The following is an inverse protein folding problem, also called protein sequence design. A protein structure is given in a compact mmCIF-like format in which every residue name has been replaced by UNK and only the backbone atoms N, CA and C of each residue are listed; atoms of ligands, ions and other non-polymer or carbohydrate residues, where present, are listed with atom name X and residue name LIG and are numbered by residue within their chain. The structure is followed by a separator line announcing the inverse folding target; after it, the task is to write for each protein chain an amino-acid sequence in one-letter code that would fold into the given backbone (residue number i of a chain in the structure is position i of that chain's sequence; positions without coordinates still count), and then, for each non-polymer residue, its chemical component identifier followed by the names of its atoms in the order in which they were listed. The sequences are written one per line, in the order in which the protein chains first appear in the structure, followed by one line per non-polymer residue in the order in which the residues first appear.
data_IF_058143762723
#
_entry.id   IF_058143762723
#
_cell.length_a   1.000
_cell.length_b   1.000
_cell.length_c   1.000
_cell.angle_alpha   90.00
_cell.angle_beta   90.00
_cell.angle_gamma   90.00
#
_symmetry.space_group_name_H-M   'P 1'
#
loop_
_entity.id
_entity.type
_entity.pdbx_description
1 polymer ?
#
# COMPACT_ATOMS: atom_id res chain seq x y z
N UNK A 1 19.74 -31.96 8.91
CA UNK A 1 19.90 -30.09 9.19
C UNK A 1 18.94 -29.21 8.08
N UNK A 2 19.20 -29.50 6.65
CA UNK A 2 19.27 -28.69 6.19
C UNK A 2 17.26 -28.29 5.77
N UNK A 3 16.66 -29.23 6.04
CA UNK A 3 15.29 -29.13 5.59
C UNK A 3 14.31 -28.38 6.65
N UNK A 4 14.99 -27.93 8.13
CA UNK A 4 14.56 -27.20 8.94
C UNK A 4 14.64 -25.64 8.83
N UNK A 5 16.00 -25.56 8.04
CA UNK A 5 16.33 -24.27 7.34
C UNK A 5 15.15 -23.64 6.70
N UNK A 6 15.09 -24.12 5.75
CA UNK A 6 14.08 -24.38 4.40
C UNK A 6 12.64 -23.83 4.90
N UNK A 7 12.27 -24.82 5.73
CA UNK A 7 10.90 -24.56 6.58
C UNK A 7 10.62 -23.11 7.48
N UNK A 8 12.03 -22.66 8.29
CA UNK A 8 12.25 -21.81 9.03
C UNK A 8 12.18 -20.69 8.52
N UNK A 9 12.55 -20.66 7.13
CA UNK A 9 12.96 -19.38 6.26
C UNK A 9 11.85 -19.30 5.35
N UNK A 10 11.03 -20.22 5.03
CA UNK A 10 9.74 -20.27 4.58
C UNK A 10 8.74 -19.29 5.29
N UNK A 11 8.29 -20.30 6.56
CA UNK A 11 7.41 -19.35 7.46
C UNK A 11 8.11 -18.08 7.99
N UNK A 12 8.88 -17.68 8.24
CA UNK A 12 9.49 -16.12 8.10
C UNK A 12 9.35 -15.52 6.77
N UNK A 13 9.64 -15.95 5.48
CA UNK A 13 9.11 -14.95 4.34
C UNK A 13 7.87 -14.71 4.58
N UNK A 14 7.21 -15.59 4.42
CA UNK A 14 5.40 -15.86 4.02
C UNK A 14 5.02 -14.54 5.59
N UNK A 15 5.59 -14.98 6.69
CA UNK A 15 4.78 -13.91 7.90
C UNK A 15 5.40 -12.69 7.56
N UNK A 16 6.34 -12.57 7.57
CA UNK A 16 6.75 -11.03 7.29
C UNK A 16 6.39 -10.41 5.71
N UNK A 17 6.34 -11.15 5.16
CA UNK A 17 5.15 -10.46 3.61
C UNK A 17 3.94 -10.05 4.32
N UNK A 18 3.07 -10.94 4.73
CA UNK A 18 1.53 -10.70 5.50
C UNK A 18 1.73 -9.97 6.54
N UNK A 19 2.78 -9.27 7.23
CA UNK A 19 2.85 -8.27 7.99
C UNK A 19 3.07 -7.35 7.06
N UNK A 20 4.06 -7.19 6.04
CA UNK A 20 4.68 -6.18 5.72
C UNK A 20 3.51 -5.16 4.70
N UNK A 21 2.45 -6.13 4.43
CA UNK A 21 1.41 -5.92 3.03
C UNK A 21 -0.19 -5.35 4.68
N UNK A 22 -0.22 -6.23 5.58
CA UNK A 22 -0.94 -5.59 6.54
C UNK A 22 -0.23 -3.76 6.95
N UNK A 23 0.64 -4.31 7.01
CA UNK A 23 1.32 -2.34 7.30
C UNK A 23 1.31 -1.53 6.91
N UNK A 24 1.38 -1.94 5.19
CA UNK A 24 1.25 -0.90 4.39
C UNK A 24 -0.53 -1.04 4.04
N UNK A 25 -1.17 -1.10 4.20
CA UNK A 25 -2.38 -1.49 4.52
C UNK A 25 -2.71 -0.04 5.54
N UNK A 26 -2.29 -0.40 6.62
CA UNK A 26 -2.22 0.21 7.95
C UNK A 26 -2.07 1.72 7.47
N UNK A 27 -0.99 1.62 6.94
CA UNK A 27 -0.37 3.47 6.88
C UNK A 27 -0.76 3.82 5.38
N UNK A 28 -1.67 3.09 4.61
CA UNK A 28 -2.42 3.91 3.38
C UNK A 28 -3.43 4.50 4.02
N UNK A 29 -4.32 3.84 5.14
CA UNK A 29 -5.62 4.02 5.52
C UNK A 29 -6.04 4.39 6.59
N UNK A 30 -4.35 4.46 7.50
CA UNK A 30 -5.50 5.02 8.75
C UNK A 30 -4.67 6.90 9.23
N UNK A 31 -4.99 7.64 9.30
CA UNK A 31 -4.97 8.86 9.80
C UNK A 31 -3.81 9.07 10.69
N UNK A 32 -3.51 8.11 11.77
CA UNK A 32 -2.15 8.20 12.17
C UNK A 32 -1.01 7.48 11.39
N UNK A 33 -1.25 7.03 10.13
CA UNK A 33 -0.36 6.66 9.14
C UNK A 33 0.07 7.77 8.17
N UNK A 34 0.11 9.08 8.25
CA UNK A 34 0.71 10.31 7.69
C UNK A 34 1.54 10.62 8.69
N UNK A 35 1.71 10.44 10.04
CA UNK A 35 2.89 10.94 10.81
C UNK A 35 3.85 9.91 10.92
N UNK A 36 3.58 8.24 10.00
CA UNK A 36 4.60 7.15 10.37
C UNK A 36 5.80 7.71 9.21
N UNK A 37 6.92 7.71 9.66
CA UNK A 37 8.20 8.14 9.56
C UNK A 37 9.03 7.37 8.05
N UNK A 38 9.45 7.82 7.26
CA UNK A 38 10.52 6.95 6.16
C UNK A 38 10.97 5.45 6.91
N UNK A 39 11.57 5.41 8.00
CA UNK A 39 12.19 4.10 8.36
C UNK A 39 11.22 3.02 8.29
N UNK A 40 10.06 3.73 9.39
CA UNK A 40 8.85 2.95 9.60
C UNK A 40 8.23 2.51 8.37
N UNK A 41 7.67 3.30 7.35
CA UNK A 41 7.18 2.77 5.83
C UNK A 41 7.76 1.65 5.08
N UNK A 42 9.11 1.73 5.16
CA UNK A 42 10.44 0.99 4.52
C UNK A 42 10.61 -0.55 5.30
N UNK A 43 10.79 -0.44 6.53
CA UNK A 43 11.43 -1.66 7.51
C UNK A 43 10.79 -2.83 7.47
N UNK A 44 9.32 -2.56 7.76
CA UNK A 44 8.76 -3.97 7.02
C UNK A 44 9.01 -4.73 5.76
N UNK A 45 8.89 -3.55 4.48
CA UNK A 45 8.92 -4.17 3.09
C UNK A 45 10.76 -4.90 2.83
N UNK A 46 11.41 -3.79 3.53
CA UNK A 46 12.98 -4.60 3.77
C UNK A 46 13.45 -5.92 4.37
N UNK A 47 12.51 -6.31 5.40
CA UNK A 47 12.58 -7.23 6.38
C UNK A 47 11.91 -8.61 5.50
N UNK A 48 10.59 -8.20 4.83
CA UNK A 48 10.19 -8.97 4.31
C UNK A 48 11.52 -9.58 2.72
N UNK A 49 11.82 -8.98 2.04
CA UNK A 49 12.47 -8.61 1.02
C UNK A 49 13.64 -9.78 1.69
N UNK A 50 14.31 -9.20 2.46
CA UNK A 50 15.89 -10.05 2.91
C UNK A 50 14.98 -11.47 3.62
N UNK A 51 13.74 -11.83 4.16
CA UNK A 51 13.33 -13.55 4.73
C UNK A 51 13.05 -13.81 3.03
N UNK A 52 12.39 -13.51 2.22
CA UNK A 52 12.29 -14.05 1.09
C UNK A 52 13.63 -14.42 0.25
N UNK A 53 14.80 -13.62 0.29
CA UNK A 53 16.15 -13.95 -0.42
C UNK A 53 16.61 -14.74 0.44
N UNK A 54 16.82 -14.91 1.83
CA UNK A 54 17.02 -15.98 2.70
C UNK A 54 16.68 -17.18 2.25
N UNK A 55 15.34 -17.40 2.35
CA UNK A 55 14.14 -18.89 1.43
C UNK A 55 15.13 -19.17 0.29
N UNK A 56 14.95 -18.27 -0.77
CA UNK A 56 15.79 -18.36 -1.92
C UNK A 56 16.99 -18.89 -2.06
N UNK A 57 17.89 -18.35 -0.92
CA UNK A 57 19.04 -18.83 -0.82
C UNK A 57 19.17 -20.47 -0.57
N UNK A 58 18.54 -20.48 0.80
CA UNK A 58 18.52 -21.65 1.82
C UNK A 58 17.63 -22.88 0.41
N UNK A 59 17.06 -22.93 -0.23
CA UNK A 59 15.56 -23.36 -0.99
C UNK A 59 17.21 -23.87 -2.67
N UNK A 60 18.10 -23.10 -2.75
CA UNK A 60 19.16 -22.97 -4.11
C UNK A 60 19.68 -23.97 -3.42
N UNK A 61 20.51 -23.68 -2.14
CA UNK A 61 21.37 -24.73 -1.77
C UNK A 61 20.66 -25.89 -1.15
N UNK A 62 19.92 -26.22 -0.70
CA UNK A 62 19.19 -27.51 -0.39
C UNK A 62 18.81 -28.44 -1.62
N UNK A 63 18.47 -27.67 -2.88
CA UNK A 63 18.46 -28.17 -4.37
C UNK A 63 19.59 -28.40 -4.80
N UNK A 64 20.80 -27.92 -4.76
CA UNK A 64 22.02 -28.33 -5.35
C UNK A 64 22.63 -29.58 -4.17
N UNK A 65 22.31 -29.96 -3.40
CA UNK A 65 22.09 -31.04 -2.14
C UNK A 65 21.47 -32.04 -2.59
N UNK A 66 20.40 -31.99 -3.33
CA UNK A 66 19.42 -33.12 -3.60
C UNK A 66 19.71 -34.19 -4.19
N UNK A 67 21.03 -34.48 -5.11
CA UNK A 67 21.40 -35.95 -5.79
C UNK A 67 21.55 -36.33 -4.54
N UNK A 68 22.17 -36.30 -3.71
CA UNK A 68 22.43 -36.91 -2.25
C UNK A 68 21.20 -37.76 -1.14
N UNK A 69 19.64 -37.11 -1.68
CA UNK A 69 19.26 -37.55 -0.80
C UNK A 69 17.66 -38.19 -1.62
N UNK A 70 17.86 -39.48 -0.76
CA UNK A 70 16.59 -40.15 -0.78
C UNK A 70 14.92 -38.75 -0.46
N UNK A 71 14.04 -39.53 -1.61
CA UNK A 71 13.32 -38.85 -1.40
C UNK A 71 12.24 -39.23 -0.30
N UNK A 72 12.43 -38.37 1.22
CA UNK A 72 11.67 -39.09 2.21
C UNK A 72 10.58 -37.96 2.05
N UNK A 73 9.21 -38.15 1.50
CA UNK A 73 7.70 -37.55 1.89
C UNK A 73 7.37 -35.94 1.86
N UNK A 74 7.18 -35.39 0.81
CA UNK A 74 6.40 -34.48 0.53
C UNK A 74 5.49 -34.38 2.29
N UNK A 75 5.35 -33.45 3.09
CA UNK A 75 4.84 -33.14 3.66
C UNK A 75 3.81 -32.72 3.54
N UNK A 76 2.29 -33.10 4.75
CA UNK A 76 1.31 -32.58 4.36
C UNK A 76 0.73 -31.26 4.07
N UNK A 77 0.09 -31.25 2.89
CA UNK A 77 -0.26 -29.38 2.56
C UNK A 77 -1.04 -29.16 4.12
N UNK A 78 -0.55 -27.78 4.10
CA UNK A 78 -1.19 -26.78 4.94
C UNK A 78 -1.86 -26.24 4.32
N UNK A 79 -3.43 -26.20 5.01
CA UNK A 79 -4.04 -24.86 4.95
C UNK A 79 -3.90 -23.62 5.12
N UNK A 80 -2.75 -23.39 6.46
CA UNK A 80 -2.60 -21.90 6.83
C UNK A 80 -1.81 -21.09 6.04
N UNK A 81 -0.67 -22.03 5.29
CA UNK A 81 -0.29 -21.71 4.38
C UNK A 81 -0.70 -20.91 3.19
N UNK A 82 -1.59 -21.43 2.36
CA UNK A 82 -2.41 -21.15 1.79
C UNK A 82 -3.19 -20.13 2.07
N UNK A 83 -3.83 -19.81 3.06
CA UNK A 83 -4.86 -18.94 3.48
C UNK A 83 -3.88 -17.86 3.71
N UNK A 84 -2.80 -17.93 4.22
CA UNK A 84 -1.92 -16.56 4.50
C UNK A 84 -1.27 -16.12 3.15
N UNK A 85 -0.89 -16.62 1.82
CA UNK A 85 -0.81 -16.29 0.89
C UNK A 85 -1.99 -15.35 0.35
N UNK A 86 -3.03 -15.96 0.55
CA UNK A 86 -4.40 -15.05 0.12
C UNK A 86 -4.76 -14.55 0.47
N UNK A 87 -4.76 -14.37 1.86
CA UNK A 87 -4.59 -12.80 2.57
C UNK A 87 -3.46 -11.66 2.00
N UNK A 88 -2.24 -12.28 2.38
CA UNK A 88 -0.85 -11.27 1.98
C UNK A 88 -1.30 -10.20 0.73
N UNK A 89 -1.61 -11.55 -0.68
CA UNK A 89 -1.86 -11.06 -1.75
C UNK A 89 -2.89 -10.05 -1.98
N UNK A 90 -4.23 -9.99 -1.14
CA UNK A 90 -5.18 -9.16 -0.91
C UNK A 90 -4.61 -8.23 -0.28
N UNK A 91 -4.03 -8.10 0.74
CA UNK A 91 -3.29 -7.12 1.84
C UNK A 91 -2.61 -6.15 0.50
N UNK A 92 -2.07 -7.08 0.19
CA UNK A 92 -0.59 -5.93 -1.12
C UNK A 92 -1.26 -5.48 -2.15
N UNK A 93 -2.38 -6.05 -2.35
CA UNK A 93 -2.82 -5.28 -3.64
C UNK A 93 -3.95 -4.27 -3.31
N UNK A 94 -4.61 -4.69 -2.26
CA UNK A 94 -5.12 -3.23 -1.44
C UNK A 94 -4.06 -2.13 -1.19
N UNK A 95 -2.97 -2.36 -0.28
CA UNK A 95 -1.89 -1.64 0.09
C UNK A 95 -1.47 -0.65 -1.02
N UNK A 96 -1.40 -0.88 -1.93
CA UNK A 96 -0.64 -0.76 -3.25
C UNK A 96 -1.74 0.51 -3.90
N UNK A 97 -3.20 0.20 -4.21
CA UNK A 97 -3.78 1.03 -4.83
C UNK A 97 -4.64 1.79 -3.79
N UNK A 98 -4.60 1.99 -2.65
CA UNK A 98 -4.40 3.00 -1.54
C UNK A 98 -3.85 4.09 -1.84
N UNK A 99 -2.51 3.55 -1.57
CA UNK A 99 -1.57 4.49 -1.82
C UNK A 99 -1.32 5.45 -2.81
N UNK A 100 -1.90 4.85 -3.84
CA UNK A 100 -2.22 5.91 -5.59
C UNK A 100 -3.65 6.54 -5.26
N UNK A 101 -4.28 6.70 -4.23
CA UNK A 101 -5.51 7.20 -3.63
C UNK A 101 -5.39 8.45 -2.42
N UNK A 102 -4.13 8.70 -2.38
CA UNK A 102 -3.72 9.67 -1.01
C UNK A 102 -3.34 10.73 -2.26
N UNK A 103 -3.57 12.37 -1.12
CA UNK A 103 -3.40 13.33 -1.77
C UNK A 103 -1.94 13.85 -2.85
N UNK A 104 -2.39 14.72 -3.66
CA UNK A 104 -1.41 15.08 -4.76
C UNK A 104 -0.05 15.05 -4.51
N UNK A 105 0.82 14.92 -5.10
CA UNK A 105 2.37 15.50 -5.12
C UNK A 105 2.90 16.17 -4.24
N UNK A 106 2.00 17.51 -4.58
CA UNK A 106 2.43 18.78 -3.27
C UNK A 106 1.71 19.04 -1.88
N UNK A 107 0.19 18.46 -2.55
CA UNK A 107 -0.28 18.07 -0.82
C UNK A 107 -0.22 17.35 -0.22
N UNK A 108 0.15 16.00 -0.90
CA UNK A 108 0.57 15.20 0.28
C UNK A 108 1.86 15.11 0.90
N UNK A 109 2.56 15.43 0.58
CA UNK A 109 4.22 15.99 0.66
C UNK A 109 4.25 16.99 1.92
N UNK A 110 3.09 17.91 1.87
CA UNK A 110 2.96 19.27 2.60
C UNK A 110 2.19 18.47 3.92
N UNK A 111 1.21 17.94 3.65
CA UNK A 111 0.28 17.10 4.99
C UNK A 111 1.40 16.17 5.69
N UNK A 112 2.23 15.46 4.88
CA UNK A 112 3.44 14.53 5.51
C UNK A 112 4.50 15.26 6.59
N UNK A 113 4.79 16.40 5.99
CA UNK A 113 5.11 17.41 6.87
C UNK A 113 4.44 17.80 7.87
N UNK A 114 3.28 18.49 7.70
CA UNK A 114 2.46 18.69 8.66
C UNK A 114 2.11 17.90 9.72
N UNK A 115 1.80 16.85 9.38
CA UNK A 115 2.21 15.22 10.53
C UNK A 115 2.85 15.08 11.05
N UNK A 116 4.18 14.99 10.80
CA UNK A 116 5.35 14.56 11.66
C UNK A 116 5.95 15.65 12.31
N UNK A 117 5.45 16.80 11.76
CA UNK A 117 5.67 18.02 12.71
C UNK A 117 4.75 18.34 14.07
N UNK A 118 3.58 17.18 14.31
CA UNK A 118 3.17 17.70 15.33
C UNK A 118 1.64 17.95 14.77
N UNK A 119 1.48 17.97 13.43
CA UNK A 119 -0.09 19.02 12.95
C UNK A 119 -0.85 18.59 13.82
N UNK A 120 -1.56 19.67 14.13
CA UNK A 120 -3.18 19.48 14.65
C UNK A 120 -4.53 19.62 13.49
N UNK A 121 -5.18 19.27 14.04
CA UNK A 121 -6.31 19.62 12.65
C UNK A 121 -7.36 20.61 13.50
N UNK A 122 -7.47 21.93 12.91
CA UNK A 122 -8.61 23.15 13.59
C UNK A 122 -9.61 23.50 13.02
N UNK A 123 -10.63 23.91 13.28
CA UNK A 123 -11.54 24.63 12.83
C UNK A 123 -11.15 26.12 13.01
N UNK A 124 -11.00 26.95 12.12
CA UNK A 124 -10.35 28.20 11.99
C UNK A 124 -11.26 29.39 11.24
N UNK A 125 -11.36 30.34 12.28
CA UNK A 125 -12.04 31.76 11.39
C UNK A 125 -11.31 32.00 10.38
N UNK A 126 -12.36 32.37 9.13
CA UNK A 126 -11.76 33.43 8.13
C UNK A 126 -12.00 34.81 8.37
N UNK A 127 -10.76 35.10 8.79
CA UNK A 127 -10.80 36.93 8.95
C UNK A 127 -11.06 37.38 7.93
N UNK A 128 -10.60 36.95 6.32
CA UNK A 128 -10.82 38.14 5.50
C UNK A 128 -10.82 36.89 3.50
N UNK A 129 -11.65 37.46 3.06
CA UNK A 129 -12.30 36.60 1.99
C UNK A 129 -11.49 37.82 0.93
N UNK A 130 -10.32 37.11 -0.02
CA UNK A 130 -9.41 37.83 -0.75
C UNK A 130 -9.05 37.90 -2.16
N UNK A 131 -9.75 36.75 -2.70
CA UNK A 131 -10.06 36.75 -4.08
C UNK A 131 -11.87 36.23 -4.33
N UNK A 132 -12.62 36.71 -5.46
CA UNK A 132 -13.73 35.88 -5.96
C UNK A 132 -13.71 34.74 -6.19
N UNK A 133 -14.61 34.23 -6.03
CA UNK A 133 -14.96 32.28 -5.49
C UNK A 133 -14.75 31.35 -6.98
N UNK A 134 -13.88 30.83 -7.06
CA UNK A 134 -14.11 30.35 -8.81
C UNK A 134 -15.10 28.83 -8.27
N UNK A 135 -16.05 28.30 -9.32
CA UNK A 135 -16.19 27.32 -9.27
C UNK A 135 -16.09 26.20 -9.85
N UNK A 136 -15.47 25.01 -9.22
CA UNK A 136 -14.64 23.85 -9.61
C UNK A 136 -15.54 22.99 -10.03
N UNK A 137 -16.86 23.25 -10.27
CA UNK A 137 -18.11 22.38 -10.35
C UNK A 137 -19.16 21.85 -9.60
N UNK A 138 -20.04 20.99 -9.41
CA UNK A 138 -20.63 20.63 -8.78
C UNK A 138 -20.39 18.97 -7.71
N UNK A 139 -21.08 18.91 -6.97
CA UNK A 139 -20.65 17.52 -6.09
C UNK A 139 -22.27 17.53 -5.57
N UNK A 140 -22.67 16.73 -5.45
CA UNK A 140 -24.13 16.14 -4.40
C UNK A 140 -25.38 17.49 -4.90
N UNK A 141 -25.35 18.00 -6.00
CA UNK A 141 -25.77 19.07 -6.18
C UNK A 141 -25.66 20.45 -5.67
N UNK A 142 -24.76 20.41 -4.85
CA UNK A 142 -24.00 22.20 -4.31
C UNK A 142 -22.59 22.21 -5.31
N UNK A 143 -22.73 23.55 -5.31
CA UNK A 143 -21.38 24.32 -6.08
C UNK A 143 -20.14 24.37 -5.47
N UNK A 144 -18.92 23.69 -5.32
CA UNK A 144 -17.83 23.58 -5.00
C UNK A 144 -17.23 25.11 -5.49
N UNK A 145 -17.09 25.75 -4.46
CA UNK A 145 -15.88 26.99 -4.88
C UNK A 145 -14.88 27.11 -3.68
N UNK A 146 -13.61 27.40 -4.85
CA UNK A 146 -12.73 27.62 -3.92
C UNK A 146 -12.26 29.14 -4.29
N UNK A 147 -11.89 29.36 -3.05
CA UNK A 147 -11.11 30.73 -2.64
C UNK A 147 -10.12 31.07 -2.29
N UNK A 148 -9.22 32.04 -2.14
CA UNK A 148 -8.50 32.42 -1.57
C UNK A 148 -8.69 33.62 -0.38
N UNK A 149 -8.82 32.63 0.90
CA UNK A 149 -8.92 33.44 2.31
C UNK A 149 -7.64 33.67 3.13
N UNK A 150 -7.75 34.48 3.85
CA UNK A 150 -7.02 34.71 5.15
C UNK A 150 -7.64 33.89 6.54
N UNK A 151 -6.86 32.92 7.00
CA UNK A 151 -7.08 32.06 7.67
C UNK A 151 -6.28 32.66 9.27
N UNK A 152 -6.96 32.86 10.82
CA UNK A 152 -5.82 32.98 11.53
C UNK A 152 -5.35 31.90 12.28
N UNK A 153 -4.55 31.92 12.60
CA UNK A 153 -3.79 30.38 13.11
C UNK A 153 -3.16 30.45 14.26
N UNK A 154 -3.38 29.67 15.41
CA UNK A 154 -2.44 30.05 16.88
C UNK A 154 -1.59 29.15 16.48
N UNK A 155 0.11 29.90 16.19
CA UNK A 155 1.25 29.32 16.31
C UNK A 155 1.57 29.15 17.60
N UNK A 156 2.25 28.36 18.18
CA UNK A 156 3.15 28.58 19.32
C UNK A 156 3.72 29.83 20.02
N UNK A 157 4.29 30.50 18.99
CA UNK A 157 4.90 32.25 19.03
C UNK A 157 4.51 32.66 18.72
N UNK A 158 2.67 32.77 18.90
CA UNK A 158 1.68 33.84 18.45
C UNK A 158 1.03 33.56 17.21
N UNK A 159 -0.48 34.29 16.97
CA UNK A 159 -1.00 34.04 16.20
C UNK A 159 -1.02 34.86 15.30
N UNK A 160 -1.11 33.68 14.04
CA UNK A 160 -0.84 34.51 12.46
C UNK A 160 -2.01 34.50 11.35
N UNK A 161 -1.65 35.65 11.11
CA UNK A 161 -2.88 35.65 9.44
C UNK A 161 -2.10 34.50 8.79
N UNK A 162 -2.66 33.96 7.71
CA UNK A 162 -2.16 33.20 6.43
C UNK A 162 -3.20 33.08 5.90
N UNK A 163 -2.65 33.58 4.54
CA UNK A 163 -3.28 33.62 3.12
C UNK A 163 -3.34 31.97 2.46
N UNK A 164 -4.73 31.18 2.46
CA UNK A 164 -4.88 29.61 1.81
C UNK A 164 -5.65 29.72 0.86
N UNK A 165 -5.60 28.86 -0.17
CA UNK A 165 -7.24 28.25 -0.72
C UNK A 165 -7.75 27.51 0.72
N UNK A 166 -9.48 27.84 0.54
CA UNK A 166 -10.14 26.83 1.02
C UNK A 166 -11.18 26.85 -0.38
N UNK A 167 -11.94 24.92 -0.24
CA UNK A 167 -12.73 24.53 -0.45
C UNK A 167 -13.98 24.86 -0.05
N UNK A 168 -15.37 25.30 -0.05
CA UNK A 168 -16.52 25.47 0.50
C UNK A 168 -17.57 25.24 -0.10
N UNK A 169 -18.54 24.66 -0.06
CA UNK A 169 -20.31 24.61 -0.11
C UNK A 169 -20.95 26.00 -0.27
N UNK A 170 -20.93 26.93 -1.65
CA UNK A 170 -21.03 27.98 -1.24
C UNK A 170 -19.97 29.02 -1.29
N UNK A 171 -20.60 30.41 -1.01
CA UNK A 171 -19.47 31.50 -1.11
C UNK A 171 -19.25 31.54 0.18
N UNK A 172 -17.75 31.89 0.81
CA UNK A 172 -17.38 31.99 1.92
C UNK A 172 -17.09 33.26 2.43
N UNK A 173 -17.65 33.54 3.62
CA UNK A 173 -17.57 35.02 4.41
C UNK A 173 -16.57 34.89 5.46
N UNK A 174 -16.04 35.97 5.76
CA UNK A 174 -15.47 36.64 7.14
C UNK A 174 -16.03 35.70 8.18
N UNK A 175 -15.70 35.14 9.52
CA UNK A 175 -15.95 35.01 10.17
C UNK A 175 -16.64 33.29 10.03
N UNK A 176 -16.71 32.53 8.93
CA UNK A 176 -17.03 31.06 8.74
C UNK A 176 -16.08 30.28 9.59
N UNK A 177 -15.75 29.28 10.13
CA UNK A 177 -15.15 28.07 9.74
C UNK A 177 -14.67 27.49 8.93
N UNK A 178 -13.69 26.57 9.13
CA UNK A 178 -12.92 25.85 7.71
C UNK A 178 -12.00 25.27 8.82
N UNK A 179 -12.22 23.88 8.53
CA UNK A 179 -11.02 22.78 8.97
C UNK A 179 -9.83 23.32 8.45
N UNK A 180 -8.52 23.17 8.91
CA UNK A 180 -7.35 23.20 8.68
C UNK A 180 -6.63 22.53 9.37
N UNK A 181 -5.60 22.10 8.79
CA UNK A 181 -3.91 21.28 9.23
C UNK A 181 -2.99 22.00 9.12
N UNK A 182 -2.63 22.14 10.58
CA UNK A 182 -1.42 23.35 10.67
C UNK A 182 -0.42 22.42 11.76
N UNK A 183 1.05 22.87 12.04
CA UNK A 183 1.94 22.73 12.83
C UNK A 183 1.84 23.84 13.73
N UNK A 184 1.47 23.85 14.99
CA UNK A 184 1.93 25.02 15.78
C UNK A 184 2.95 25.24 16.02
N UNK A 185 4.38 24.58 16.31
CA UNK A 185 5.90 24.36 16.45
C UNK A 185 6.20 24.73 14.76
N UNK A 186 5.98 24.73 14.04
CA UNK A 186 6.58 24.83 12.92
C UNK A 186 5.60 25.40 11.72
N UNK A 187 5.63 27.07 12.00
CA UNK A 187 4.99 27.55 11.03
C UNK A 187 5.59 27.56 9.76
N UNK A 188 6.75 27.28 9.53
CA UNK A 188 7.01 27.67 7.69
C UNK A 188 6.70 26.13 7.03
N UNK A 189 5.90 25.12 7.64
CA UNK A 189 4.89 24.62 7.25
C UNK A 189 3.94 24.93 6.11
N UNK A 190 3.23 26.13 6.74
CA UNK A 190 2.03 26.78 6.34
C UNK A 190 0.95 26.09 7.04
N UNK A 191 -0.20 26.02 6.23
CA UNK A 191 -1.77 25.70 6.54
C UNK A 191 -2.37 25.39 4.94
N UNK A 192 -2.60 24.25 5.97
CA UNK A 192 -3.47 23.34 4.49
C UNK A 192 -5.25 23.13 5.22
N UNK A 193 -6.24 23.75 4.34
CA UNK A 193 -7.23 23.79 4.81
C UNK A 193 -7.74 22.69 4.04
N UNK A 194 -8.76 22.09 4.66
CA UNK A 194 -9.61 20.76 4.13
C UNK A 194 -9.83 21.31 2.98
N UNK A 195 -9.97 19.95 1.86
CA UNK A 195 -10.75 19.80 1.20
C UNK A 195 -11.97 19.15 1.47
N UNK A 196 -13.63 19.97 0.98
CA UNK A 196 -14.54 18.94 1.06
C UNK A 196 -14.14 18.20 -0.05
N UNK A 197 -14.21 16.83 -0.07
CA UNK A 197 -13.73 15.47 -0.57
C UNK A 197 -14.51 15.97 -2.37
N UNK A 198 -13.56 16.40 -3.25
CA UNK A 198 -14.10 16.58 -4.76
C UNK A 198 -13.86 14.71 -5.16
N UNK A 199 -14.74 13.88 -5.13
CA UNK A 199 -14.13 12.50 -6.67
C UNK A 199 -13.13 11.73 -5.71
N UNK A 200 -12.52 11.73 -5.13
CA UNK A 200 -11.41 10.64 -4.56
C UNK A 200 -12.06 9.91 -3.55
N UNK A 201 -12.74 9.99 -2.98
CA UNK A 201 -13.53 9.09 -1.88
C UNK A 201 -14.07 8.05 -2.51
N UNK A 202 -14.62 7.67 -3.24
CA UNK A 202 -15.14 6.77 -3.61
C UNK A 202 -14.38 5.87 -4.98
N UNK A 203 -13.20 6.08 -5.14
CA UNK A 203 -12.11 5.11 -5.02
C UNK A 203 -11.90 4.19 -4.06
N UNK A 204 -11.35 4.87 -2.97
CA UNK A 204 -11.25 4.34 -2.17
C UNK A 204 -12.45 3.33 -1.47
N UNK A 205 -13.24 3.52 -1.16
CA UNK A 205 -14.87 3.07 -1.24
C UNK A 205 -14.19 1.73 -2.16
N UNK A 206 -14.51 1.60 -3.60
CA UNK A 206 -14.74 0.20 -4.39
C UNK A 206 -13.34 -0.24 -3.83
N UNK A 207 -12.05 0.25 -3.45
CA UNK A 207 -11.30 -0.63 -3.49
C UNK A 207 -11.17 -1.77 -1.81
N UNK A 208 -11.97 -0.66 -0.96
CA UNK A 208 -12.29 -1.38 0.62
C UNK A 208 -13.09 -1.96 0.33
N UNK A 209 -14.35 -1.93 -0.70
CA UNK A 209 -15.49 -3.31 -0.71
C UNK A 209 -14.65 -4.16 -1.48
N UNK A 210 -13.96 -3.81 -3.00
CA UNK A 210 -13.14 -5.35 -3.53
C UNK A 210 -12.33 -6.18 -2.70
N UNK A 211 -11.64 -4.99 -1.62
CA UNK A 211 -10.43 -5.71 -0.55
C UNK A 211 -11.16 -6.71 0.25
N UNK A 212 -12.17 -6.18 0.97
CA UNK A 212 -13.16 -7.08 1.76
C UNK A 212 -13.66 -8.44 1.16
N UNK A 213 -14.31 -8.18 0.15
CA UNK A 213 -14.70 -9.51 -1.13
C UNK A 213 -13.71 -9.97 -0.79
N UNK A 214 -12.28 -9.93 -1.88
CA UNK A 214 -11.38 -10.58 -1.48
C UNK A 214 -10.78 -11.19 -0.38
N UNK A 215 -10.76 -10.55 0.48
CA UNK A 215 -10.08 -11.34 1.40
C UNK A 215 -11.40 -12.33 2.50
N UNK A 216 -12.35 -12.84 1.91
CA UNK A 216 -12.72 -13.57 2.23
C UNK A 216 -12.58 -14.97 1.53
N UNK A 217 -12.72 -14.72 -0.67
CA UNK A 217 -12.66 -15.43 -1.07
C UNK A 217 -11.38 -15.82 -1.88
N UNK A 218 -10.22 -15.18 -1.84
CA UNK A 218 -8.84 -15.34 -1.73
C UNK A 218 -8.27 -16.52 -1.55
N UNK A 219 -8.42 -16.61 -0.03
CA UNK A 219 -8.03 -17.17 0.86
C UNK A 219 -8.66 -19.04 0.88
N UNK A 220 -10.28 -18.61 0.87
CA UNK A 220 -10.66 -19.84 0.73
C UNK A 220 -10.39 -20.87 -0.87
N UNK A 221 -10.17 -19.87 -1.83
CA UNK A 221 -9.66 -20.45 -3.15
C UNK A 221 -8.34 -20.75 -3.30
N UNK A 222 -7.22 -20.31 -2.30
CA UNK A 222 -5.81 -20.59 -1.71
C UNK A 222 -5.94 -22.09 -1.23
N UNK A 223 -6.96 -22.18 -0.11
CA UNK A 223 -6.56 -23.33 0.78
C UNK A 223 -7.37 -24.43 -0.22
N UNK A 224 -8.79 -24.16 -1.37
CA UNK A 224 -9.02 -25.21 -1.63
C UNK A 224 -7.73 -25.78 -2.65
N UNK A 225 -6.66 -24.46 -3.37
CA UNK A 225 -5.66 -25.03 -3.99
C UNK A 225 -4.08 -25.32 -3.04
N UNK A 226 -4.72 -26.04 -1.55
CA UNK A 226 -3.97 -26.04 -0.96
C UNK A 226 -2.13 -27.03 -1.93
N UNK A 227 -2.83 -28.15 -2.21
CA UNK A 227 -1.82 -29.27 -2.69
C UNK A 227 -0.94 -28.56 -4.01
N UNK A 228 -1.07 -27.53 -4.19
CA UNK A 228 -0.62 -26.69 -5.28
C UNK A 228 0.13 -25.87 -5.01
N UNK A 229 -0.38 -25.07 -3.91
CA UNK A 229 0.27 -24.16 -3.05
C UNK A 229 1.58 -24.99 -2.19
N UNK A 230 1.31 -25.96 -1.79
CA UNK A 230 2.37 -26.87 -1.20
C UNK A 230 3.56 -27.31 -2.29
N UNK A 231 3.28 -27.43 -3.24
CA UNK A 231 3.92 -27.87 -4.16
C UNK A 231 4.99 -26.54 -4.43
N UNK A 232 4.99 -25.59 -4.37
CA UNK A 232 5.68 -24.45 -4.50
C UNK A 232 6.90 -24.17 -3.93
N UNK A 233 6.26 -25.16 -2.25
CA UNK A 233 7.31 -25.28 -1.58
C UNK A 233 9.12 -25.83 -2.12
N UNK A 234 8.88 -26.47 -2.92
CA UNK A 234 9.82 -26.89 -4.15
C UNK A 234 10.35 -25.57 -4.88
N UNK A 235 11.91 -25.38 -4.93
CA UNK A 235 12.62 -24.24 -5.48
C UNK A 235 12.11 -24.69 -7.14
N UNK A 236 11.92 -24.13 -7.85
CA UNK A 236 12.26 -24.29 -9.56
C UNK A 236 12.91 -22.79 -9.49
N UNK A 237 13.62 -22.41 -10.77
CA UNK A 237 14.00 -21.46 -10.80
C UNK A 237 13.54 -20.61 -12.00
N UNK A 238 13.10 -21.76 -12.76
CA UNK A 238 11.89 -21.31 -13.82
C UNK A 238 11.02 -20.85 -13.58
N UNK A 239 10.55 -20.82 -12.27
CA UNK A 239 9.32 -20.43 -11.71
C UNK A 239 9.71 -19.18 -10.32
N UNK A 240 10.40 -19.36 -10.04
CA UNK A 240 10.87 -18.25 -8.90
C UNK A 240 11.79 -17.26 -8.61
N UNK A 241 12.16 -17.43 -9.71
CA UNK A 241 13.16 -16.42 -10.34
C UNK A 241 12.53 -15.21 -11.09
N UNK A 242 11.57 -16.09 -12.48
CA UNK A 242 10.62 -14.40 -12.84
C UNK A 242 9.85 -13.99 -11.18
N UNK A 243 8.63 -14.96 -10.67
CA UNK A 243 7.94 -14.51 -9.63
C UNK A 243 8.62 -13.73 -8.68
N UNK A 244 10.15 -13.88 -8.25
CA UNK A 244 10.99 -13.16 -7.80
C UNK A 244 10.89 -11.11 -8.52
N UNK A 245 11.28 -11.60 -9.55
CA UNK A 245 11.69 -10.58 -10.50
C UNK A 245 10.65 -9.60 -10.54
N UNK A 246 9.32 -10.23 -10.56
CA UNK A 246 7.75 -9.33 -10.86
C UNK A 246 7.78 -9.16 -9.18
N UNK A 247 7.71 -9.63 -7.91
CA UNK A 247 7.77 -8.78 -7.28
C UNK A 247 8.07 -7.77 -6.66
N UNK A 248 9.64 -7.98 -7.14
CA UNK A 248 10.25 -6.85 -7.02
C UNK A 248 10.25 -5.86 -7.43
N UNK A 249 9.77 -6.22 -9.07
CA UNK A 249 9.41 -4.86 -9.56
C UNK A 249 8.20 -4.09 -9.07
N UNK A 250 7.10 -4.83 -8.51
CA UNK A 250 5.78 -4.46 -7.99
C UNK A 250 6.18 -3.76 -6.34
N UNK A 251 7.31 -4.26 -5.58
CA UNK A 251 7.78 -3.75 -4.46
C UNK A 251 8.32 -2.29 -4.62
N UNK A 252 9.03 -2.37 -6.05
CA UNK A 252 9.67 -1.09 -6.35
C UNK A 252 8.77 0.23 -6.53
N UNK A 253 7.78 -0.10 -7.42
CA UNK A 253 6.45 0.43 -7.77
C UNK A 253 5.84 1.11 -6.83
N UNK A 254 5.73 0.56 -6.10
CA UNK A 254 4.54 0.50 -4.41
C UNK A 254 5.78 1.18 -4.11
N UNK A 255 6.47 1.28 -3.54
CA UNK A 255 7.63 1.97 -3.12
C UNK A 255 7.74 3.89 -3.37
N UNK A 256 8.31 3.54 -5.06
CA UNK A 256 8.05 4.70 -5.62
C UNK A 256 6.79 5.93 -5.15
N UNK A 257 5.74 5.16 -5.52
CA UNK A 257 4.16 5.25 -4.55
C UNK A 257 4.46 6.22 -3.93
N UNK A 258 4.17 5.65 -2.79
CA UNK A 258 4.20 5.67 -1.18
C UNK A 258 5.46 6.59 -0.82
N UNK A 259 6.51 6.65 -1.35
CA UNK A 259 7.36 7.74 -0.79
C UNK A 259 7.45 8.68 -1.35
N UNK A 260 7.67 8.52 -2.95
CA UNK A 260 7.70 9.68 -4.03
C UNK A 260 6.79 10.89 -3.75
N UNK A 261 5.40 10.21 -4.26
CA UNK A 261 4.18 10.57 -4.12
C UNK A 261 4.00 11.21 -5.71
N UNK A 262 4.38 10.17 -6.37
CA UNK A 262 4.17 10.88 -7.71
C UNK A 262 2.58 11.29 -7.81
N UNK A 263 2.61 11.76 -9.40
CA UNK A 263 1.18 12.63 -10.25
C UNK A 263 0.43 11.88 -10.05
N UNK A 264 -1.18 11.53 -10.28
CA UNK A 264 -1.54 10.70 -10.49
C UNK A 264 -1.94 10.01 -11.53
N UNK A 265 -1.38 10.84 -12.61
CA UNK A 265 -1.54 10.05 -13.64
C UNK A 265 -0.39 8.76 -14.19
N UNK A 266 1.02 8.86 -13.35
CA UNK A 266 1.62 8.45 -12.78
C UNK A 266 2.08 6.74 -11.85
N UNK A 267 1.08 7.63 -10.69
CA UNK A 267 1.04 6.71 -9.88
C UNK A 267 -0.09 5.67 -9.42
N UNK A 268 -1.20 5.82 -10.30
CA UNK A 268 -2.18 4.91 -10.83
C UNK A 268 -1.91 3.85 -11.56
N UNK A 269 -1.37 4.21 -12.77
CA UNK A 269 -0.65 2.23 -13.20
C UNK A 269 0.52 1.85 -12.61
N UNK A 270 1.45 2.54 -11.46
CA UNK A 270 2.52 2.10 -11.08
C UNK A 270 1.68 1.28 -9.65
N UNK A 271 0.37 1.65 -9.16
CA UNK A 271 0.07 1.17 -8.33
C UNK A 271 -0.87 -0.16 -8.64
N UNK A 272 -1.44 -0.39 -10.03
CA UNK A 272 -1.74 -1.32 -10.87
C UNK A 272 -1.43 -1.95 -10.87
N UNK A 273 0.17 -1.67 -11.82
CA UNK A 273 0.99 -2.72 -11.43
C UNK A 273 1.78 -3.46 -10.78
N UNK A 274 2.18 -2.98 -9.58
CA UNK A 274 2.28 -3.46 -7.99
C UNK A 274 1.16 -4.22 -7.74
N UNK A 275 -0.41 -3.74 -7.89
CA UNK A 275 -1.29 -4.49 -7.31
C UNK A 275 -1.69 -5.79 -7.92
N UNK A 276 -1.26 -5.95 -9.09
CA UNK A 276 -1.04 -6.91 -10.00
C UNK A 276 0.07 -8.26 -9.66
N UNK A 277 0.96 -7.50 -9.22
CA UNK A 277 1.91 -8.17 -9.47
C UNK A 277 2.04 -9.51 -8.25
N UNK A 278 1.02 -9.48 -7.16
CA UNK A 278 1.27 -11.16 -6.31
C UNK A 278 0.46 -11.73 -7.06
N UNK A 279 -1.27 -11.69 -8.39
CA UNK A 279 -1.81 -12.63 -9.03
C UNK A 279 -1.02 -12.95 -9.83
N UNK A 280 -0.21 -12.22 -11.29
CA UNK A 280 0.84 -12.88 -12.20
C UNK A 280 1.39 -13.48 -11.85
N UNK A 281 2.59 -13.60 -10.41
CA UNK A 281 3.14 -14.87 -9.65
C UNK A 281 2.16 -16.01 -9.54
N UNK A 282 1.37 -16.30 -9.24
CA UNK A 282 0.53 -17.32 -8.80
C UNK A 282 -0.31 -17.78 -10.15
N UNK A 283 -0.42 -16.88 -11.36
CA UNK A 283 -0.57 -17.46 -12.69
C UNK A 283 0.51 -17.80 -13.37
N UNK A 284 1.70 -17.62 -13.32
CA UNK A 284 2.78 -18.05 -13.37
C UNK A 284 3.01 -19.71 -12.84
N UNK A 285 2.96 -19.57 -11.49
CA UNK A 285 3.46 -20.79 -11.34
C UNK A 285 2.28 -21.77 -11.09
N UNK A 286 0.94 -21.26 -11.36
CA UNK A 286 -0.19 -22.05 -12.11
C UNK A 286 0.28 -23.10 -13.25
N UNK A 287 0.83 -22.18 -14.77
CA UNK A 287 1.31 -22.50 -15.78
C UNK A 287 2.28 -23.22 -16.04
N UNK A 288 3.12 -23.04 -14.92
CA UNK A 288 4.55 -24.49 -14.71
C UNK A 288 4.02 -25.11 -14.54
N UNK A 289 2.89 -25.62 -13.49
CA UNK A 289 2.67 -27.00 -13.00
C UNK A 289 1.89 -27.52 -14.20
N UNK A 290 0.90 -27.33 -15.12
CA UNK A 290 -0.07 -27.80 -15.79
C UNK A 290 0.71 -28.61 -16.60
N UNK A 291 1.74 -27.61 -17.55
CA UNK A 291 2.85 -28.22 -18.56
C UNK A 291 3.92 -29.31 -18.17
N UNK A 292 4.27 -29.53 -17.32
CA UNK A 292 4.53 -31.14 -16.37
C UNK A 292 3.91 -32.05 -16.49
N UNK A 293 2.47 -31.98 -16.27
CA UNK A 293 1.40 -32.98 -16.07
C UNK A 293 1.57 -33.41 -17.66
N UNK A 294 1.48 -32.69 -18.58
CA UNK A 294 1.20 -32.56 -20.30
C UNK A 294 2.32 -33.20 -20.77
N UNK A 295 3.35 -33.12 -20.25
CA UNK A 295 4.88 -33.72 -20.96
C UNK A 295 4.70 -35.56 -20.56
N UNK A 296 4.52 -36.26 -21.90
CA UNK A 296 4.96 -37.63 -21.85
C UNK A 296 5.92 -38.11 -21.28
N UNK A 297 5.79 -39.10 -20.45
CA UNK A 297 6.85 -39.95 -19.77
C UNK A 297 7.49 -40.16 -21.04
N UNK A 298 8.50 -39.74 -21.22
CA UNK A 298 9.82 -39.93 -22.57
C UNK A 298 10.26 -41.17 -22.19
N UNK A 299 10.24 -42.04 -22.37
CA UNK A 299 10.70 -43.51 -22.26
C UNK A 299 12.02 -43.57 -22.78
#
# INVERSE_FOLDING_TARGET
MARGWTRVTGWAAVLSSVFAAGHGTAVALLPSGQAAGTAERVLPGAVAVLCALGWLAAAALDRRRAPLRKDTGAGRPSWLLAGLIGIGMVLASVAALAQANGPDQADGRQLRRIAQAGGVERQLPIVAVRSESEELGRVNRRRVLRTTVDLQVPYAAGPRTVTTQVETNGRPHAGDLVTARFAPTAPELGVRAEREMTVDGLGLIWILGLGAVCLVFTPIVTIDSRARIHAWRRYRPDVHLPSLALLALGAAAAAYVGLALPSPWLGWPLAGLAAATPWLCLTLAGRASSEERERPAAG
#
